data_IF_533404994691
#
_entry.id   IF_533404994691
#
_cell.length_a   1.000
_cell.length_b   1.000
_cell.length_c   1.000
_cell.angle_alpha   90.00
_cell.angle_beta   90.00
_cell.angle_gamma   90.00
#
_symmetry.space_group_name_H-M   'P 1'
#
loop_
_entity.id
_entity.type
_entity.pdbx_description
1 polymer ?
#
# COMPACT_ATOMS: atom_id res chain seq x y z
N UNK A 1 7.85 16.23 -30.16
CA UNK A 1 7.59 16.51 -29.68
C UNK A 1 6.71 15.72 -28.80
N UNK A 2 6.44 16.03 -27.68
CA UNK A 2 4.78 15.21 -26.79
C UNK A 2 3.69 16.02 -26.70
N UNK A 3 2.95 15.86 -27.64
CA UNK A 3 1.82 16.94 -26.92
C UNK A 3 0.73 16.09 -26.17
N UNK A 4 0.74 14.82 -25.95
CA UNK A 4 -0.42 14.68 -25.16
C UNK A 4 -0.30 13.32 -24.44
N UNK A 5 0.15 13.74 -23.10
CA UNK A 5 -0.09 11.93 -21.83
C UNK A 5 -1.41 11.99 -20.78
N UNK A 6 -1.23 10.95 -21.75
CA UNK A 6 -2.05 10.37 -20.86
C UNK A 6 -1.93 9.29 -19.35
N UNK A 7 -2.29 9.43 -18.17
CA UNK A 7 -2.25 9.03 -17.00
C UNK A 7 -3.20 8.13 -16.51
N UNK A 8 -3.09 7.06 -16.16
CA UNK A 8 -4.00 5.82 -15.70
C UNK A 8 -3.76 5.02 -14.50
N UNK A 9 -4.60 6.33 -13.52
CA UNK A 9 -5.08 5.89 -12.54
C UNK A 9 -4.75 7.53 -11.27
N UNK A 10 -5.51 7.93 -10.99
CA UNK A 10 -5.38 9.23 -10.15
C UNK A 10 -5.65 8.56 -8.35
N UNK A 11 -4.65 7.84 -8.51
CA UNK A 11 -3.93 7.58 -6.75
C UNK A 11 -2.68 8.81 -6.59
N UNK A 12 -2.05 8.38 -5.65
CA UNK A 12 -0.87 9.70 -5.22
C UNK A 12 0.51 9.48 -6.04
N UNK A 13 0.13 8.28 -6.96
CA UNK A 13 1.87 8.41 -7.74
C UNK A 13 1.17 9.51 -8.99
N UNK A 14 0.05 8.97 -9.46
CA UNK A 14 -0.37 9.73 -10.41
C UNK A 14 -0.95 11.26 -10.80
N UNK A 15 -1.45 11.86 -8.67
CA UNK A 15 -1.24 12.92 -9.00
C UNK A 15 0.02 13.85 -8.78
N UNK A 16 1.28 12.84 -8.21
CA UNK A 16 2.36 13.29 -7.91
C UNK A 16 3.40 13.33 -9.35
N UNK A 17 3.09 12.76 -10.52
CA UNK A 17 3.24 12.35 -11.70
C UNK A 17 2.91 13.74 -12.55
N UNK A 18 1.65 14.24 -12.38
CA UNK A 18 1.16 15.34 -13.29
C UNK A 18 1.18 16.19 -12.81
N UNK A 19 1.70 16.49 -11.28
CA UNK A 19 1.91 17.57 -10.64
C UNK A 19 3.54 18.33 -11.36
N UNK A 20 4.31 17.10 -11.42
CA UNK A 20 5.93 17.19 -11.85
C UNK A 20 5.62 17.24 -12.93
N UNK A 21 5.22 16.76 -13.93
CA UNK A 21 5.46 17.56 -15.19
C UNK A 21 4.98 18.56 -15.94
N UNK A 22 4.08 19.24 -14.75
CA UNK A 22 4.12 20.74 -14.98
C UNK A 22 4.99 21.64 -14.31
N UNK A 23 5.33 20.93 -13.11
CA UNK A 23 6.42 22.31 -12.35
C UNK A 23 7.81 21.76 -13.50
N UNK A 24 8.32 20.74 -14.37
CA UNK A 24 9.07 20.76 -15.42
C UNK A 24 8.77 21.45 -16.03
N UNK A 25 7.49 21.61 -16.49
CA UNK A 25 7.55 22.46 -17.91
C UNK A 25 6.88 22.01 -18.88
N UNK A 26 6.06 20.96 -18.78
CA UNK A 26 5.25 20.39 -19.84
C UNK A 26 3.87 21.24 -19.78
N UNK A 27 3.80 21.30 -21.16
CA UNK A 27 2.91 22.42 -21.62
C UNK A 27 1.77 21.52 -22.39
N UNK A 28 2.16 19.85 -23.01
CA UNK A 28 0.84 19.80 -23.48
C UNK A 28 -0.26 19.09 -22.46
N UNK A 29 -1.42 19.00 -23.89
CA UNK A 29 -2.39 18.46 -22.83
C UNK A 29 -1.91 17.28 -22.03
N UNK A 30 -3.13 17.12 -20.70
CA UNK A 30 -2.48 16.10 -19.65
C UNK A 30 -3.87 15.61 -19.18
N UNK A 31 -3.58 14.81 -18.98
CA UNK A 31 -5.38 13.84 -18.85
C UNK A 31 -5.05 12.93 -17.74
N UNK A 32 -5.89 12.68 -16.62
CA UNK A 32 -5.54 11.80 -15.46
C UNK A 32 -6.79 11.02 -15.66
N UNK A 33 -6.65 9.80 -15.49
CA UNK A 33 -8.14 8.91 -15.18
C UNK A 33 -7.96 8.09 -13.88
N UNK A 34 -9.75 8.53 -13.46
CA UNK A 34 -9.74 8.00 -12.14
C UNK A 34 -10.97 6.85 -12.47
N UNK A 35 -11.07 5.75 -11.99
CA UNK A 35 -11.61 4.83 -11.77
C UNK A 35 -12.70 4.94 -10.56
N UNK A 36 -12.50 5.77 -9.21
CA UNK A 36 -13.53 6.08 -8.39
C UNK A 36 -14.33 7.46 -8.40
N UNK A 37 -15.58 8.05 -8.28
CA UNK A 37 -15.91 9.16 -8.17
C UNK A 37 -15.46 10.32 -7.38
N UNK A 38 -14.41 9.56 -6.56
CA UNK A 38 -13.82 10.75 -5.85
C UNK A 38 -12.41 11.88 -6.00
N UNK A 39 -12.44 12.71 -6.26
CA UNK A 39 -10.88 13.22 -6.43
C UNK A 39 -9.94 12.63 -6.15
N UNK A 40 -8.98 13.02 -6.32
CA UNK A 40 -7.74 11.96 -5.94
C UNK A 40 -7.53 12.27 -4.14
N UNK A 41 -7.10 10.93 -3.42
CA UNK A 41 -7.17 10.95 -2.05
C UNK A 41 -6.07 10.45 -1.36
N UNK A 42 -5.59 10.59 -0.42
CA UNK A 42 -4.44 9.55 0.72
C UNK A 42 -5.43 8.70 1.06
N UNK A 43 -4.94 7.19 1.36
CA UNK A 43 -4.85 6.00 1.26
C UNK A 43 -4.92 5.29 3.07
N UNK A 44 -3.76 5.85 3.53
CA UNK A 44 -3.37 5.77 4.97
C UNK A 44 -4.13 5.88 5.99
N UNK A 45 -5.03 7.56 5.66
CA UNK A 45 -5.86 7.46 6.83
C UNK A 45 -7.51 6.73 7.00
N UNK A 46 -7.56 5.66 5.67
CA UNK A 46 -8.92 5.16 5.49
C UNK A 46 -8.58 3.86 6.38
N UNK A 47 -7.61 2.74 7.05
CA UNK A 47 -7.76 2.20 8.14
C UNK A 47 -7.82 3.05 9.56
N UNK A 48 -7.56 4.38 9.46
CA UNK A 48 -7.26 5.47 10.65
C UNK A 48 -8.30 5.72 11.27
N UNK A 49 -8.02 7.61 11.13
CA UNK A 49 -8.68 8.61 11.37
C UNK A 49 -9.81 8.68 10.34
N UNK A 50 -10.28 8.26 9.60
CA UNK A 50 -11.14 8.27 8.75
C UNK A 50 -11.90 7.02 8.90
N UNK A 51 -11.71 6.35 9.61
CA UNK A 51 -12.29 4.66 9.75
C UNK A 51 -12.72 5.85 11.25
N UNK A 52 -12.40 5.94 12.11
CA UNK A 52 -12.73 6.30 13.55
C UNK A 52 -13.76 7.51 13.17
N UNK A 53 -14.11 8.21 11.87
CA UNK A 53 -14.37 9.32 12.28
C UNK A 53 -13.83 10.42 12.49
N UNK A 54 -12.77 10.36 12.97
CA UNK A 54 -11.70 12.04 13.34
C UNK A 54 -11.90 12.87 12.30
N UNK A 55 -11.55 12.41 10.84
CA UNK A 55 -11.10 13.23 10.09
C UNK A 55 -12.59 13.10 8.76
N UNK A 56 -13.20 14.27 7.85
CA UNK A 56 -13.99 14.17 6.85
C UNK A 56 -13.41 13.63 5.98
N UNK A 57 -13.94 13.37 4.71
CA UNK A 57 -13.69 13.30 3.86
C UNK A 57 -12.90 14.05 2.72
N UNK A 58 -13.33 15.33 2.51
CA UNK A 58 -12.59 16.11 1.95
C UNK A 58 -11.01 16.19 2.63
N UNK A 59 -11.27 16.10 3.77
CA UNK A 59 -9.41 16.32 4.26
C UNK A 59 -8.34 15.33 3.78
N UNK A 60 -8.83 13.90 3.53
CA UNK A 60 -8.08 13.07 2.55
C UNK A 60 -7.51 13.68 1.09
N UNK A 61 -8.28 14.51 0.61
CA UNK A 61 -7.89 14.91 -1.16
C UNK A 61 -6.20 15.61 -0.75
N UNK A 62 -5.88 14.75 -1.88
CA UNK A 62 -4.35 14.86 -1.90
C UNK A 62 -4.05 16.34 -2.66
N UNK A 63 -4.83 16.50 -3.15
CA UNK A 63 -5.10 18.32 -4.12
C UNK A 63 -6.78 19.03 -3.90
N UNK A 64 -6.63 20.21 -3.82
CA UNK A 64 -8.36 20.59 -3.78
C UNK A 64 -8.75 20.30 -5.66
N UNK A 65 -9.85 20.45 -5.72
CA UNK A 65 -10.67 20.02 -7.61
C UNK A 65 -9.94 21.18 -8.07
N UNK A 66 -9.78 22.97 -7.88
CA UNK A 66 -8.92 23.86 -8.40
C UNK A 66 -7.94 23.78 -9.00
N UNK A 67 -7.26 22.80 -8.00
CA UNK A 67 -5.52 22.68 -7.98
C UNK A 67 -5.64 21.80 -9.90
N UNK A 68 -6.34 21.08 -9.98
CA UNK A 68 -6.54 20.59 -11.64
C UNK A 68 -6.65 21.40 -12.72
N UNK A 69 -7.44 22.33 -12.52
CA UNK A 69 -7.75 23.13 -13.83
C UNK A 69 -7.06 24.38 -13.29
N UNK A 70 -6.22 24.92 -12.46
CA UNK A 70 -5.30 25.60 -12.43
C UNK A 70 -3.50 25.30 -12.96
N UNK A 71 -3.29 24.23 -13.30
CA UNK A 71 -2.50 23.69 -13.69
C UNK A 71 -2.76 22.53 -14.59
N UNK A 72 -3.79 23.15 -15.90
CA UNK A 72 -4.52 22.29 -16.78
C UNK A 72 -4.34 21.08 -16.83
N UNK A 73 -4.66 20.52 -15.69
CA UNK A 73 -4.70 18.94 -15.63
C UNK A 73 -6.06 18.50 -15.86
N UNK A 74 -6.94 17.31 -17.13
CA UNK A 74 -7.82 17.35 -17.11
C UNK A 74 -8.22 15.88 -16.37
N UNK A 75 -8.92 16.02 -15.38
CA UNK A 75 -8.97 15.14 -14.21
C UNK A 75 -10.36 14.49 -14.48
N UNK A 76 -10.53 13.31 -15.01
CA UNK A 76 -11.48 12.58 -15.22
C UNK A 76 -11.64 11.66 -14.08
N UNK A 77 -12.89 11.68 -13.30
CA UNK A 77 -13.14 10.71 -12.49
C UNK A 77 -14.20 9.78 -12.90
N UNK A 78 -14.86 8.59 -12.55
CA UNK A 78 -15.43 7.26 -13.28
C UNK A 78 -14.61 7.47 -14.43
N UNK A 79 -13.90 7.34 -14.57
CA UNK A 79 -13.40 6.68 -15.88
C UNK A 79 -12.79 5.38 -15.79
N UNK A 80 -13.19 4.60 -15.59
CA UNK A 80 -12.41 2.91 -15.73
C UNK A 80 -11.82 3.24 -17.25
N UNK A 81 -10.79 2.72 -17.35
CA UNK A 81 -9.55 2.50 -18.71
C UNK A 81 -10.09 0.67 -18.87
N UNK A 82 -10.44 0.45 -20.06
CA UNK A 82 -10.91 -1.33 -20.04
C UNK A 82 -9.85 -1.31 -21.25
N UNK A 83 -9.27 -1.13 -21.72
CA UNK A 83 -7.73 -1.43 -22.67
C UNK A 83 -7.19 -0.73 -23.49
N UNK A 84 -6.23 -1.17 -23.64
CA UNK A 84 -5.05 -0.11 -24.23
C UNK A 84 -4.77 -0.55 -25.57
N UNK A 85 -4.40 0.02 -26.27
CA UNK A 85 -4.26 -0.51 -27.97
C UNK A 85 -2.66 0.66 -28.25
N UNK A 86 -2.13 -0.12 -28.25
CA UNK A 86 -0.50 0.34 -28.40
C UNK A 86 -0.04 0.69 -30.07
N UNK A 87 -0.23 0.20 -30.16
CA UNK A 87 -0.44 0.21 -32.14
C UNK A 87 -1.01 1.75 -32.64
N UNK A 88 -2.41 2.21 -32.03
CA UNK A 88 -3.17 2.95 -32.00
C UNK A 88 -2.26 4.32 -31.61
N UNK A 89 -1.80 3.58 -30.16
CA UNK A 89 -1.88 4.69 -29.25
C UNK A 89 -3.10 5.11 -28.40
N UNK A 90 -4.20 4.54 -28.19
CA UNK A 90 -5.04 4.80 -27.61
C UNK A 90 -5.49 3.87 -26.48
N UNK A 91 -6.60 4.60 -25.32
CA UNK A 91 -6.84 3.91 -24.67
C UNK A 91 -8.54 3.74 -24.56
N UNK A 92 -9.21 2.89 -24.25
CA UNK A 92 -10.70 2.66 -24.36
C UNK A 92 -11.21 3.40 -23.19
N UNK A 93 -12.18 3.71 -22.17
CA UNK A 93 -12.77 3.59 -21.63
C UNK A 93 -14.26 2.78 -21.74
N UNK A 94 -14.77 2.37 -20.11
CA UNK A 94 -15.90 1.52 -19.81
C UNK A 94 -17.58 2.53 -20.85
N UNK A 95 -16.99 3.68 -20.76
CA UNK A 95 -17.68 4.21 -21.36
C UNK A 95 -18.25 5.02 -22.89
N UNK A 96 -16.98 4.15 -23.53
CA UNK A 96 -16.78 4.02 -25.07
C UNK A 96 -15.74 5.14 -25.50
N UNK A 97 -15.56 6.06 -24.95
CA UNK A 97 -14.89 7.14 -25.36
C UNK A 97 -13.31 6.49 -25.29
N UNK A 98 -12.73 7.03 -26.63
CA UNK A 98 -11.34 6.42 -27.30
C UNK A 98 -10.75 7.82 -26.91
N UNK A 99 -9.56 7.67 -25.87
CA UNK A 99 -8.63 8.77 -26.12
C UNK A 99 -7.08 8.39 -26.53
N UNK A 100 -6.49 9.46 -27.67
CA UNK A 100 -5.30 8.96 -27.79
C UNK A 100 -4.40 9.70 -26.64
N UNK A 101 -3.18 9.12 -27.19
CA UNK A 101 -1.85 9.56 -26.47
C UNK A 101 -0.51 9.64 -27.50
N UNK A 102 1.02 10.85 -26.60
CA UNK A 102 1.69 10.19 -27.40
C UNK A 102 2.27 9.98 -26.41
N UNK A 103 2.29 10.00 -25.16
CA UNK A 103 3.02 9.13 -24.17
C UNK A 103 1.95 8.17 -22.82
N UNK A 104 2.01 7.59 -22.55
CA UNK A 104 0.69 6.44 -21.46
C UNK A 104 2.00 6.66 -20.48
N UNK A 105 1.29 6.95 -18.84
CA UNK A 105 1.62 6.39 -17.33
C UNK A 105 0.84 5.65 -16.54
N UNK A 106 0.89 4.20 -16.47
CA UNK A 106 0.25 3.50 -15.91
C UNK A 106 0.83 3.53 -14.46
N UNK A 107 -0.24 4.46 -13.46
CA UNK A 107 -0.40 4.52 -11.99
C UNK A 107 -1.57 3.84 -11.29
N UNK A 108 -1.98 2.38 -11.63
CA UNK A 108 -3.18 1.91 -11.23
C UNK A 108 -3.26 1.09 -10.05
N UNK A 109 -2.03 1.16 -9.16
CA UNK A 109 -1.76 0.83 -8.02
C UNK A 109 -1.93 -0.60 -7.91
N UNK A 110 -2.96 -0.58 -6.43
CA UNK A 110 -3.27 -2.10 -6.22
C UNK A 110 -4.51 -2.24 -5.67
N UNK A 111 -4.96 -3.48 -5.59
CA UNK A 111 -6.17 -3.90 -4.88
C UNK A 111 -6.10 -4.66 -3.52
N UNK A 112 -7.29 -4.85 -2.56
CA UNK A 112 -7.17 -6.10 -1.86
C UNK A 112 -6.97 -7.01 -2.83
N UNK A 113 -6.71 -8.20 -2.06
CA UNK A 113 -6.64 -9.43 -2.52
C UNK A 113 -8.05 -10.17 -2.34
N UNK A 114 -8.52 -10.92 -3.76
CA UNK A 114 -9.67 -11.79 -2.98
C UNK A 114 -9.20 -12.49 -1.90
N UNK A 115 -10.54 -13.12 -1.01
CA UNK A 115 -10.34 -13.86 -0.52
C UNK A 115 -10.81 -15.69 -0.85
N UNK A 116 -10.07 -16.37 -1.09
CA UNK A 116 -10.65 -17.34 -2.40
C UNK A 116 -11.05 -19.09 -1.41
N UNK A 117 -12.41 -17.79 -0.52
CA UNK A 117 -13.13 -18.80 0.45
C UNK A 117 -14.55 -19.39 0.37
N UNK A 118 -14.88 -20.07 0.46
CA UNK A 118 -16.45 -20.23 0.56
C UNK A 118 -17.46 -19.18 1.27
N UNK A 119 -18.52 -18.59 1.08
CA UNK A 119 -18.62 -17.35 1.76
C UNK A 119 -18.31 -15.85 1.80
N UNK A 120 -16.93 -15.54 1.06
CA UNK A 120 -16.42 -14.72 0.63
C UNK A 120 -17.38 -13.53 0.49
N UNK A 121 -18.19 -14.46 -0.73
CA UNK A 121 -19.29 -13.37 -1.25
C UNK A 121 -20.38 -12.86 -0.62
N UNK A 122 -20.55 -13.39 1.16
CA UNK A 122 -21.96 -12.98 1.89
C UNK A 122 -21.68 -11.59 2.22
N UNK A 123 -23.29 -10.97 2.73
CA UNK A 123 -23.13 -9.35 3.03
C UNK A 123 -22.54 -9.63 4.82
N UNK A 124 -21.67 -8.51 5.12
CA UNK A 124 -20.82 -8.60 6.18
C UNK A 124 -19.58 -9.25 6.28
N UNK A 125 -19.19 -9.66 5.05
CA UNK A 125 -17.93 -9.83 4.47
C UNK A 125 -17.30 -8.43 3.51
N UNK A 126 -16.09 -7.96 4.23
CA UNK A 126 -15.52 -6.35 3.69
C UNK A 126 -14.17 -6.40 3.31
N UNK A 127 -13.47 -5.63 2.46
CA UNK A 127 -12.33 -5.09 2.36
C UNK A 127 -12.01 -3.55 2.74
N UNK A 128 -11.17 -3.36 2.57
CA UNK A 128 -10.58 -1.93 3.39
C UNK A 128 -9.07 -1.56 1.80
N UNK A 129 -9.67 -0.70 0.86
CA UNK A 129 -9.05 -0.08 -0.20
C UNK A 129 -8.77 1.40 -0.40
N UNK A 130 -10.63 1.50 -0.71
CA UNK A 130 -11.33 2.56 -1.02
C UNK A 130 -12.09 3.72 0.16
N UNK A 131 -12.98 5.00 -0.13
CA UNK A 131 -13.37 5.31 0.78
C UNK A 131 -14.71 4.99 0.89
N UNK A 132 -15.42 4.16 -0.64
CA UNK A 132 -16.77 3.61 -0.62
C UNK A 132 -16.29 1.98 0.93
N UNK A 133 -15.30 1.79 0.67
CA UNK A 133 -15.34 0.11 1.60
C UNK A 133 -14.98 0.94 3.06
N UNK A 134 -14.85 2.29 3.30
CA UNK A 134 -14.72 2.46 4.73
C UNK A 134 -16.01 2.87 4.73
N UNK A 135 -16.81 3.49 4.61
CA UNK A 135 -17.90 3.92 4.47
C UNK A 135 -19.08 2.63 4.60
N UNK A 136 -18.95 1.83 4.16
CA UNK A 136 -19.73 0.56 4.28
C UNK A 136 -19.08 -0.24 5.50
N UNK A 137 -18.02 -0.06 6.06
CA UNK A 137 -17.54 -0.53 6.92
C UNK A 137 -18.11 0.27 8.79
N UNK A 138 -18.18 1.75 8.35
CA UNK A 138 -18.48 2.24 9.46
C UNK A 138 -19.92 2.18 9.50
N UNK A 139 -20.77 1.96 8.54
CA UNK A 139 -21.88 0.97 8.62
C UNK A 139 -22.36 0.09 9.67
N UNK A 140 -21.55 -0.94 9.55
CA UNK A 140 -21.18 -2.20 10.40
C UNK A 140 -20.50 -2.10 11.25
N UNK A 141 -19.93 -1.03 11.70
CA UNK A 141 -18.98 -0.77 12.88
C UNK A 141 -19.91 -0.34 14.11
N UNK A 142 -20.21 -1.58 14.97
CA UNK A 142 -21.57 -1.02 16.16
C UNK A 142 -20.75 -1.76 17.13
N UNK A 143 -21.42 -0.59 18.59
CA UNK A 143 -20.61 -1.32 19.66
C UNK A 143 -21.38 -2.54 19.98
N UNK A 144 -20.04 -3.17 20.41
CA UNK A 144 -20.67 -5.10 21.06
C UNK A 144 -21.04 -6.17 19.85
N UNK A 145 -20.61 -5.34 18.46
CA UNK A 145 -21.05 -6.45 17.64
C UNK A 145 -19.22 -7.46 17.31
N UNK A 146 -19.20 -8.49 17.43
CA UNK A 146 -17.92 -9.33 16.91
C UNK A 146 -17.07 -9.07 15.48
N UNK A 147 -16.26 -8.62 15.37
CA UNK A 147 -15.56 -8.35 14.11
C UNK A 147 -14.68 -10.04 13.99
N UNK A 148 -14.41 -10.75 12.64
CA UNK A 148 -13.25 -11.30 12.35
C UNK A 148 -12.82 -10.73 11.53
N UNK A 149 -11.37 -11.06 12.05
CA UNK A 149 -10.38 -10.19 11.39
C UNK A 149 -9.34 -11.22 10.36
N UNK A 150 -9.10 -11.64 9.18
CA UNK A 150 -8.33 -12.32 8.31
C UNK A 150 -7.23 -11.74 7.76
N UNK A 151 -6.30 -11.97 8.72
CA UNK A 151 -5.08 -11.67 8.34
C UNK A 151 -4.33 -10.42 9.38
N UNK A 152 -3.41 -10.62 9.12
CA UNK A 152 -2.40 -10.62 10.91
C UNK A 152 -1.55 -9.21 10.34
N UNK A 153 -1.49 -8.68 9.21
CA UNK A 153 -1.20 -7.70 8.30
C UNK A 153 -1.07 -6.29 8.84
N UNK A 154 -0.19 -5.33 7.94
CA UNK A 154 0.03 -4.02 8.67
C UNK A 154 -2.04 -3.93 8.66
N UNK A 155 -2.42 -3.43 7.81
CA UNK A 155 -4.31 -3.06 7.61
C UNK A 155 -5.00 -3.94 8.51
N UNK A 156 -4.97 -5.02 8.55
CA UNK A 156 -5.46 -6.00 9.83
C UNK A 156 -5.75 -5.33 11.18
N UNK A 157 -4.42 -5.43 11.82
CA UNK A 157 -4.01 -4.90 13.02
C UNK A 157 -4.58 -2.84 13.07
N UNK A 158 -3.99 -2.59 11.64
CA UNK A 158 -5.00 -1.01 12.11
C UNK A 158 -6.17 -0.53 12.47
N UNK A 159 -6.96 -1.46 11.34
CA UNK A 159 -8.62 -1.71 11.76
C UNK A 159 -8.93 -2.89 13.06
N UNK A 160 -8.21 -3.76 13.62
CA UNK A 160 -8.04 -3.98 14.96
C UNK A 160 -8.43 -2.78 15.85
N UNK A 161 -7.17 -2.02 15.79
CA UNK A 161 -6.57 -0.92 16.66
C UNK A 161 -8.20 0.14 16.84
N UNK A 162 -8.68 0.22 15.06
CA UNK A 162 -9.97 1.12 14.87
C UNK A 162 -11.15 0.30 16.00
N UNK A 163 -11.48 -1.04 15.50
CA UNK A 163 -12.44 -1.78 16.02
C UNK A 163 -12.48 -1.37 17.38
N UNK A 164 -11.33 -1.65 17.78
CA UNK A 164 -11.39 -2.08 19.60
C UNK A 164 -11.93 -0.76 20.18
N UNK A 165 -11.24 0.47 19.49
CA UNK A 165 -11.54 2.10 20.06
C UNK A 165 -13.14 2.05 19.56
N UNK A 166 -13.88 1.53 18.96
CA UNK A 166 -14.95 1.66 18.81
C UNK A 166 -15.88 0.67 19.50
N UNK A 167 -15.65 -0.03 20.70
CA UNK A 167 -16.32 -0.87 21.03
C UNK A 167 -16.56 -2.27 20.15
N UNK A 168 -15.73 -2.35 19.60
CA UNK A 168 -16.27 -3.56 18.78
C UNK A 168 -15.70 -5.41 19.36
N UNK A 169 -16.09 -6.43 19.50
CA UNK A 169 -15.43 -7.59 20.03
C UNK A 169 -14.37 -8.01 18.95
N UNK A 170 -13.33 -8.13 19.16
CA UNK A 170 -12.07 -8.42 17.97
C UNK A 170 -11.52 -9.77 18.17
N UNK A 171 -11.73 -10.37 17.09
CA UNK A 171 -10.38 -11.52 16.67
C UNK A 171 -9.84 -11.41 15.58
N UNK A 172 -8.51 -11.68 15.55
CA UNK A 172 -7.71 -11.67 14.79
C UNK A 172 -7.00 -13.25 14.41
N UNK A 173 -7.60 -13.43 13.32
CA UNK A 173 -7.01 -14.79 11.99
C UNK A 173 -5.81 -14.62 11.84
N UNK A 174 -4.55 -15.38 11.89
CA UNK A 174 -3.29 -15.13 11.19
C UNK A 174 -2.88 -16.99 10.74
N UNK A 175 -3.30 -17.07 9.43
CA UNK A 175 -2.54 -18.29 9.09
C UNK A 175 -0.77 -18.67 9.42
N UNK A 176 -0.15 -17.56 9.43
CA UNK A 176 1.31 -17.93 9.71
C UNK A 176 1.26 -17.72 11.43
N UNK A 177 2.71 -18.15 11.87
CA UNK A 177 3.25 -18.54 13.21
C UNK A 177 2.89 -17.45 13.74
N UNK A 178 3.16 -15.76 13.81
CA UNK A 178 3.12 -15.00 14.45
C UNK A 178 2.75 -13.57 13.08
N UNK A 179 2.17 -12.79 14.11
CA UNK A 179 1.75 -11.19 13.26
C UNK A 179 2.61 -11.02 12.90
N UNK A 180 2.43 -10.03 11.82
CA UNK A 180 3.99 -9.31 10.78
C UNK A 180 4.55 -10.04 10.31
N UNK A 181 4.62 -11.26 10.05
CA UNK A 181 5.99 -12.81 10.20
C UNK A 181 6.48 -12.36 8.70
N UNK A 182 5.97 -11.22 7.76
CA UNK A 182 6.69 -11.36 6.37
C UNK A 182 7.77 -10.09 6.35
N UNK A 183 7.34 -9.34 7.62
CA UNK A 183 7.85 -7.91 7.19
C UNK A 183 8.77 -7.17 8.51
N UNK A 184 8.67 -8.14 9.86
CA UNK A 184 8.91 -7.56 11.15
C UNK A 184 10.23 -8.52 12.06
N UNK A 185 10.76 -8.13 12.69
CA UNK A 185 11.42 -9.65 13.27
C UNK A 185 10.50 -10.33 14.68
N UNK A 186 11.09 -11.60 14.88
CA UNK A 186 9.91 -12.19 16.12
C UNK A 186 9.76 -11.01 17.38
N UNK A 187 10.56 -9.83 17.79
CA UNK A 187 10.87 -9.02 19.16
C UNK A 187 9.42 -8.34 18.55
N UNK A 188 9.29 -7.66 17.66
CA UNK A 188 8.34 -6.46 16.86
C UNK A 188 7.08 -7.37 16.79
N UNK A 189 6.87 -8.63 16.79
CA UNK A 189 5.74 -9.50 16.01
C UNK A 189 5.19 -9.65 17.68
N UNK A 190 6.30 -10.28 18.61
CA UNK A 190 5.50 -9.83 19.82
C UNK A 190 5.28 -8.90 20.46
N UNK A 191 5.57 -7.94 20.12
CA UNK A 191 5.33 -6.49 21.14
C UNK A 191 4.12 -6.57 20.47
N UNK A 192 3.68 -6.41 19.19
CA UNK A 192 2.12 -5.94 18.47
C UNK A 192 1.55 -7.22 18.90
N UNK A 193 2.10 -8.34 18.99
CA UNK A 193 0.77 -9.13 19.51
C UNK A 193 0.33 -9.06 21.37
N UNK A 194 1.42 -8.24 22.34
CA UNK A 194 1.11 -8.01 23.45
C UNK A 194 0.17 -7.01 23.46
N UNK A 195 0.51 -5.89 22.64
CA UNK A 195 0.03 -4.62 22.51
C UNK A 195 -1.86 -4.86 22.09
N UNK A 196 -1.98 -5.23 21.30
CA UNK A 196 -3.57 -5.68 20.41
C UNK A 196 -4.07 -6.95 21.90
N UNK A 197 -3.56 -8.01 22.00
CA UNK A 197 -3.99 -8.67 23.74
C UNK A 197 -4.22 -7.95 24.45
N UNK A 198 -3.59 -6.71 24.90
CA UNK A 198 -3.88 -6.03 25.97
C UNK A 198 -4.88 -4.84 25.77
N UNK A 199 -5.25 -4.59 24.75
CA UNK A 199 -6.33 -3.53 24.30
C UNK A 199 -7.20 -4.62 24.21
N UNK A 200 -7.37 -5.49 24.14
CA UNK A 200 -8.47 -6.91 24.11
C UNK A 200 -8.93 -7.44 23.10
N UNK A 201 -7.98 -7.23 21.91
CA UNK A 201 -8.35 -8.20 20.50
C UNK A 201 -7.89 -9.95 20.98
N UNK A 202 -8.85 -10.65 20.43
CA UNK A 202 -8.10 -12.01 20.91
C UNK A 202 -7.55 -12.14 19.45
N UNK A 203 -6.44 -12.95 19.58
CA UNK A 203 -5.34 -13.36 18.60
C UNK A 203 -5.01 -14.53 18.45
N UNK A 204 -5.10 -15.11 16.62
CA UNK A 204 -4.93 -16.50 16.70
C UNK A 204 -3.85 -16.60 15.36
N UNK A 205 -2.46 -17.29 16.15
CA UNK A 205 -1.82 -17.55 14.97
C UNK A 205 -1.54 -19.04 14.60
N UNK A 206 -1.43 -19.23 13.22
CA UNK A 206 -1.05 -20.99 13.16
C UNK A 206 -2.22 -21.08 12.55
N UNK A 207 -3.38 -20.32 12.24
CA UNK A 207 -4.64 -20.41 12.58
C UNK A 207 -5.54 -20.60 11.14
N UNK A 208 -5.38 -21.46 10.49
CA UNK A 208 -5.95 -21.59 8.87
C UNK A 208 -7.11 -21.10 8.56
N UNK A 209 -8.15 -20.51 7.92
CA UNK A 209 -9.67 -20.38 7.71
C UNK A 209 -10.04 -20.92 6.52
N UNK A 210 -11.35 -21.46 6.57
CA UNK A 210 -11.47 -23.04 5.36
C UNK A 210 -13.20 -22.13 5.02
N UNK A 211 -13.48 -21.68 5.66
CA UNK A 211 -15.52 -21.02 4.67
C UNK A 211 -15.46 -19.86 6.07
N UNK A 212 -16.34 -18.89 5.37
CA UNK A 212 -17.23 -18.21 6.27
C UNK A 212 -18.45 -19.04 5.53
N UNK A 213 -19.53 -18.91 7.11
CA UNK A 213 -20.26 -19.51 7.15
C UNK A 213 -21.80 -18.02 7.22
N UNK A 214 -22.60 -18.51 6.48
CA UNK A 214 -23.43 -17.23 6.18
C UNK A 214 -25.30 -17.98 6.84
N UNK A 215 -26.27 -17.01 7.08
CA UNK A 215 -27.68 -17.30 7.37
C UNK A 215 -28.85 -16.21 6.59
N UNK A 216 -29.69 -17.02 5.81
CA UNK A 216 -29.86 -15.44 5.24
C UNK A 216 -29.34 -14.47 3.72
N UNK A 217 -27.89 -14.71 3.48
CA UNK A 217 -27.07 -14.55 2.85
C UNK A 217 -25.93 -13.47 3.79
N UNK A 218 -26.17 -13.22 5.04
CA UNK A 218 -25.32 -12.39 5.79
C UNK A 218 -24.40 -13.34 6.68
N UNK A 219 -22.64 -13.04 6.58
CA UNK A 219 -21.78 -13.81 7.55
C UNK A 219 -23.15 -14.49 9.08
N UNK A 220 -22.37 -15.36 9.79
CA UNK A 220 -22.38 -15.96 10.86
C UNK A 220 -21.76 -16.21 11.66
N UNK A 221 -20.65 -16.60 11.29
CA UNK A 221 -19.12 -17.37 11.82
C UNK A 221 -18.41 -17.52 10.41
N UNK A 222 -17.39 -18.36 11.44
CA UNK A 222 -15.97 -17.97 10.46
C UNK A 222 -15.49 -19.58 11.20
N UNK A 223 -15.09 -20.43 10.05
CA UNK A 223 -14.80 -21.85 10.45
C UNK A 223 -13.25 -22.10 10.07
N UNK A 224 -12.80 -22.54 11.03
CA UNK A 224 -11.13 -23.28 11.11
C UNK A 224 -10.84 -24.20 10.82
N UNK A 225 -9.90 -24.53 10.67
CA UNK A 225 -8.74 -25.93 9.71
C UNK A 225 -9.33 -26.73 10.82
N UNK A 226 -9.46 -26.58 11.84
CA UNK A 226 -9.45 -27.50 13.18
C UNK A 226 -11.22 -28.02 13.35
N UNK A 227 -11.88 -27.33 12.54
CA UNK A 227 -13.11 -27.96 12.43
C UNK A 227 -14.26 -26.84 13.39
N UNK A 228 -13.34 -25.93 14.45
CA UNK A 228 -14.11 -25.04 15.87
C UNK A 228 -14.53 -24.01 14.71
N UNK A 229 -15.42 -23.37 14.83
CA UNK A 229 -16.28 -21.94 13.92
C UNK A 229 -15.92 -21.13 15.59
N UNK A 230 -15.75 -19.84 15.12
CA UNK A 230 -16.13 -18.37 15.72
C UNK A 230 -17.26 -17.64 15.42
N UNK A 231 -18.20 -16.92 15.85
CA UNK A 231 -19.77 -16.44 15.74
C UNK A 231 -18.92 -15.33 15.22
N UNK A 232 -19.29 -14.72 14.32
CA UNK A 232 -19.21 -12.54 13.98
C UNK A 232 -20.43 -12.80 13.51
N UNK A 233 -20.54 -10.95 13.61
CA UNK A 233 -21.18 -10.07 12.68
C UNK A 233 -20.43 -9.52 11.78
N UNK A 234 -19.21 -9.72 11.55
CA UNK A 234 -18.68 -9.28 10.48
C UNK A 234 -17.25 -10.01 10.13
N UNK A 235 -16.89 -9.93 8.84
CA UNK A 235 -15.60 -10.07 8.47
C UNK A 235 -14.36 -8.99 7.71
N UNK A 236 -13.40 -8.73 8.11
CA UNK A 236 -12.38 -7.74 7.34
C UNK A 236 -11.64 -8.85 6.81
N UNK A 237 -11.47 -9.15 5.64
CA UNK A 237 -10.42 -9.76 4.68
C UNK A 237 -8.95 -8.97 4.33
N UNK A 238 -8.15 -9.02 5.08
CA UNK A 238 -6.90 -8.60 5.12
C UNK A 238 -5.44 -9.43 4.63
N UNK A 239 -5.94 -10.44 3.34
CA UNK A 239 -5.19 -10.93 3.18
C UNK A 239 -3.74 -10.72 2.36
N UNK A 240 -3.67 -9.12 2.27
CA UNK A 240 -2.62 -8.49 1.53
C UNK A 240 -3.66 -7.71 0.47
N UNK A 241 -2.89 -7.27 -0.73
CA UNK A 241 -2.60 -6.52 -2.13
C UNK A 241 -2.52 -7.21 -3.22
N UNK A 242 -3.00 -6.69 -4.52
CA UNK A 242 -2.74 -7.46 -5.74
C UNK A 242 -2.11 -6.34 -6.99
N UNK A 243 -1.54 -6.28 -7.29
CA UNK A 243 -0.94 -5.08 -8.27
C UNK A 243 -1.56 -5.09 -9.13
N UNK A 244 -2.54 -3.76 -9.84
CA UNK A 244 -3.70 -3.76 -10.98
C UNK A 244 -2.95 -3.75 -12.34
N UNK A 245 -2.29 -5.35 -12.42
CA UNK A 245 -1.56 -5.08 -14.00
C UNK A 245 -1.88 -5.47 -15.22
N UNK A 246 -3.25 -5.89 -14.81
CA UNK A 246 -3.91 -6.96 -16.18
C UNK A 246 -4.42 -6.07 -16.93
N UNK A 247 -4.37 -4.87 -17.00
CA UNK A 247 -4.60 -3.83 -17.99
C UNK A 247 -3.26 -3.99 -19.00
N UNK A 248 -2.25 -3.86 -18.15
CA UNK A 248 -0.41 -3.49 -18.79
C UNK A 248 -0.38 -5.20 -19.41
N UNK A 249 -1.13 -6.39 -19.19
CA UNK A 249 -0.68 -7.74 -19.47
C UNK A 249 -1.61 -8.12 -20.77
N UNK A 250 -2.89 -7.23 -20.40
CA UNK A 250 -3.78 -7.61 -22.06
C UNK A 250 -3.00 -6.84 -22.73
N UNK A 251 -2.75 -5.64 -22.68
CA UNK A 251 -2.11 -4.87 -23.98
C UNK A 251 -0.45 -5.66 -24.66
N UNK A 252 0.03 -6.68 -24.03
CA UNK A 252 1.47 -7.14 -24.18
C UNK A 252 1.95 -6.55 -23.83
N UNK A 253 2.24 -5.79 -22.19
CA UNK A 253 3.13 -5.54 -21.77
C UNK A 253 4.40 -6.64 -21.00
N UNK A 254 5.16 -6.70 -20.19
CA UNK A 254 5.51 -7.57 -19.49
C UNK A 254 5.50 -7.32 -18.09
N UNK A 255 4.80 -8.45 -17.66
CA UNK A 255 4.23 -8.34 -16.42
C UNK A 255 5.10 -9.30 -15.19
N UNK A 256 5.22 -9.62 -13.73
CA UNK A 256 5.46 -10.65 -13.09
C UNK A 256 5.30 -9.67 -11.69
N UNK A 257 4.18 -10.39 -10.63
CA UNK A 257 4.18 -9.65 -9.43
C UNK A 257 3.71 -7.92 -9.67
N UNK A 258 3.52 -7.54 -10.96
CA UNK A 258 3.50 -5.97 -11.06
C UNK A 258 3.95 -5.78 -12.60
N UNK A 259 3.70 -4.73 -12.74
CA UNK A 259 4.14 -4.45 -14.29
C UNK A 259 5.97 -4.04 -14.18
N UNK A 260 6.51 -4.53 -15.09
CA UNK A 260 8.02 -4.72 -15.54
C UNK A 260 8.61 -3.29 -15.83
N UNK A 261 9.46 -2.40 -15.41
CA UNK A 261 9.60 -1.22 -15.62
C UNK A 261 11.37 -1.38 -15.59
N UNK A 262 12.06 -0.45 -16.10
CA UNK A 262 14.04 -0.14 -15.83
C UNK A 262 13.72 0.69 -15.04
N UNK A 263 14.63 1.43 -14.59
CA UNK A 263 14.85 2.48 -13.52
C UNK A 263 14.09 3.99 -13.90
N UNK A 264 13.93 4.11 -15.00
CA UNK A 264 13.29 5.24 -15.90
C UNK A 264 12.13 5.12 -15.62
N UNK A 265 11.64 3.97 -15.07
CA UNK A 265 9.80 3.37 -14.64
C UNK A 265 9.62 3.10 -16.54
N UNK A 266 10.22 2.42 -17.79
CA UNK A 266 9.70 2.97 -18.98
C UNK A 266 9.55 1.23 -18.82
N UNK A 267 8.53 0.86 -19.43
CA UNK A 267 7.63 -0.18 -19.89
C UNK A 267 9.05 -1.26 -21.33
N UNK A 268 7.93 -2.49 -21.37
CA UNK A 268 8.78 -2.69 -22.21
C UNK A 268 8.04 -2.71 -23.81
N UNK A 269 7.48 -1.18 -23.73
CA UNK A 269 7.19 -0.31 -25.20
C UNK A 269 7.28 1.10 -24.53
N UNK A 270 8.25 1.65 -25.89
CA UNK A 270 9.16 2.94 -25.42
C UNK A 270 8.16 3.99 -25.16
N UNK A 271 6.92 4.01 -25.19
CA UNK A 271 5.95 5.10 -24.70
C UNK A 271 5.32 5.03 -23.83
N UNK A 272 5.64 4.07 -23.44
CA UNK A 272 4.35 3.63 -21.62
C UNK A 272 5.62 3.42 -20.92
N UNK A 273 5.70 4.56 -19.66
CA UNK A 273 5.76 4.13 -18.46
C UNK A 273 4.73 3.49 -17.37
N UNK A 274 5.67 3.29 -16.41
CA UNK A 274 4.37 3.21 -15.31
C UNK A 274 5.32 3.70 -13.70
N UNK A 275 4.71 3.69 -12.67
CA UNK A 275 5.05 3.65 -11.80
C UNK A 275 3.98 3.86 -10.16
N UNK A 276 4.58 3.90 -8.78
CA UNK A 276 3.59 3.39 -7.89
C UNK A 276 3.69 1.88 -7.33
N UNK A 277 2.46 1.60 -6.32
CA UNK A 277 2.21 0.40 -5.80
C UNK A 277 2.11 -0.84 -7.57
N UNK A 278 1.92 -0.92 -8.18
CA UNK A 278 1.78 -1.59 -9.57
C UNK A 278 2.98 -2.09 -10.01
N UNK A 279 4.06 -1.04 -9.84
CA UNK A 279 5.37 -1.81 -10.66
C UNK A 279 6.47 -2.54 -9.67
N UNK A 280 7.23 -2.96 -10.97
CA UNK A 280 8.21 -3.97 -10.10
C UNK A 280 9.30 -3.80 -10.99
N UNK A 281 10.55 -3.23 -10.18
CA UNK A 281 11.60 -2.63 -11.16
C UNK A 281 12.74 -3.63 -10.16
N UNK A 282 14.01 -3.87 -11.08
CA UNK A 282 14.99 -4.43 -10.44
C UNK A 282 15.94 -3.15 -9.18
N UNK A 283 16.23 -3.77 -8.53
CA UNK A 283 17.33 -2.70 -7.37
C UNK A 283 18.26 -2.81 -7.81
N UNK A 284 19.49 -1.84 -7.67
CA UNK A 284 20.69 -2.56 -7.71
C UNK A 284 20.93 -2.34 -6.06
N UNK A 285 20.46 -1.37 -5.10
CA UNK A 285 20.82 -1.48 -3.88
C UNK A 285 20.39 -3.15 -3.23
N UNK A 286 19.74 -3.66 -3.40
CA UNK A 286 19.06 -5.33 -3.01
C UNK A 286 19.59 -6.53 -3.93
N UNK A 287 20.12 -5.82 -5.22
CA UNK A 287 20.37 -7.02 -6.11
C UNK A 287 19.30 -8.01 -6.71
N UNK A 288 18.28 -7.79 -7.04
CA UNK A 288 16.66 -7.99 -7.01
C UNK A 288 16.05 -7.67 -7.27
N UNK A 289 14.82 -7.99 -8.21
CA UNK A 289 13.53 -7.21 -8.43
C UNK A 289 12.55 -7.10 -7.57
N UNK A 290 12.33 -5.84 -7.46
CA UNK A 290 11.55 -6.01 -5.93
C UNK A 290 10.08 -4.79 -6.37
N UNK A 291 9.13 -5.17 -5.73
CA UNK A 291 7.86 -4.16 -5.81
C UNK A 291 7.00 -3.54 -4.49
N UNK A 292 7.41 -2.01 -4.26
CA UNK A 292 7.29 -1.38 -2.99
C UNK A 292 5.83 -0.92 -2.63
N UNK A 293 4.93 -0.86 -1.99
CA UNK A 293 3.63 -0.95 -1.98
C UNK A 293 3.76 0.68 -0.24
N UNK A 294 4.21 1.84 -0.71
CA UNK A 294 4.25 2.84 -0.11
C UNK A 294 3.94 3.96 -0.44
N UNK A 295 3.59 5.11 0.31
CA UNK A 295 3.38 6.53 0.06
C UNK A 295 4.73 7.03 -0.81
N UNK A 296 5.67 6.73 0.00
CA UNK A 296 6.98 7.14 -0.49
C UNK A 296 7.45 6.83 -1.99
N UNK A 297 6.92 5.55 -1.91
CA UNK A 297 7.31 4.51 -3.38
C UNK A 297 6.59 5.53 -4.43
N UNK A 298 5.58 5.88 -4.11
CA UNK A 298 4.64 6.39 -4.91
C UNK A 298 4.99 7.76 -5.59
N UNK A 299 5.44 8.57 -4.36
CA UNK A 299 5.88 9.95 -4.31
C UNK A 299 6.88 9.97 -5.11
N UNK A 300 8.11 9.10 -4.93
CA UNK A 300 9.73 9.63 -5.60
C UNK A 300 9.34 8.75 -6.52
N UNK A 301 8.67 7.77 -7.09
CA UNK A 301 8.97 7.22 -8.19
C UNK A 301 8.48 7.65 -8.96
N UNK A 302 7.51 8.20 -8.96
CA UNK A 302 6.06 9.37 -9.85
C UNK A 302 6.95 10.08 -10.42
N UNK A 303 8.01 10.97 -9.54
CA UNK A 303 8.82 12.56 -10.09
C UNK A 303 9.88 11.78 -10.65
N UNK A 304 10.57 10.33 -10.91
CA UNK A 304 11.30 10.34 -11.21
C UNK A 304 10.81 9.97 -12.64
N UNK A 305 9.96 9.42 -12.83
CA UNK A 305 9.17 8.85 -14.19
C UNK A 305 8.96 10.09 -14.80
N UNK A 306 7.74 11.01 -14.29
CA UNK A 306 7.63 11.87 -14.74
C UNK A 306 9.08 13.15 -15.78
N UNK A 307 10.11 12.59 -15.00
CA UNK A 307 11.50 13.28 -15.74
C UNK A 307 11.39 12.76 -16.68
N UNK A 308 12.04 11.35 -16.46
CA UNK A 308 12.67 10.53 -17.50
C UNK A 308 11.37 10.48 -19.08
N UNK A 309 10.10 10.32 -18.28
CA UNK A 309 9.16 10.54 -19.51
C UNK A 309 8.97 11.63 -20.23
N UNK A 310 9.37 13.04 -20.15
CA UNK A 310 9.92 13.98 -21.31
C UNK A 310 10.96 14.33 -21.49
N UNK A 311 12.01 13.83 -21.14
CA UNK A 311 13.63 14.16 -21.58
C UNK A 311 14.33 13.03 -22.19
N UNK A 312 13.89 13.37 -23.72
CA UNK A 312 14.53 12.11 -24.30
C UNK A 312 16.14 11.59 -24.43
N UNK A 313 16.72 12.43 -23.64
CA UNK A 313 18.08 12.34 -23.62
C UNK A 313 18.43 11.95 -22.09
N UNK A 314 17.35 11.19 -21.25
CA UNK A 314 17.55 11.28 -19.74
C UNK A 314 19.06 10.25 -19.47
N UNK A 315 19.50 10.84 -18.76
CA UNK A 315 20.62 9.92 -18.39
C UNK A 315 20.55 9.30 -17.16
N UNK A 316 20.31 7.70 -17.46
CA UNK A 316 20.39 6.46 -16.61
C UNK A 316 21.19 6.33 -15.71
N UNK A 317 22.08 7.36 -15.23
CA UNK A 317 22.58 7.79 -13.70
C UNK A 317 21.79 7.95 -12.89
N UNK A 318 20.88 8.59 -12.98
CA UNK A 318 19.58 9.19 -11.80
C UNK A 318 18.45 8.03 -11.70
N UNK A 319 18.63 6.75 -12.32
CA UNK A 319 17.54 6.19 -12.32
C UNK A 319 17.50 5.44 -10.78
N UNK A 320 15.54 5.16 -10.73
CA UNK A 320 14.92 5.26 -9.23
C UNK A 320 15.80 4.00 -8.86
N UNK A 321 15.92 4.18 -7.95
CA UNK A 321 16.66 3.24 -6.65
C UNK A 321 16.90 3.63 -4.91
N UNK A 322 15.35 3.81 -4.77
CA UNK A 322 15.35 4.39 -3.19
C UNK A 322 16.01 3.59 -2.14
N UNK A 323 16.67 4.07 -1.14
CA UNK A 323 16.03 3.31 0.42
C UNK A 323 14.30 3.52 0.84
N UNK A 324 13.93 2.42 0.50
CA UNK A 324 12.31 2.54 1.01
C UNK A 324 12.48 2.59 2.62
N UNK A 325 11.18 3.57 2.37
CA UNK A 325 10.44 3.38 4.23
C UNK A 325 9.31 3.33 4.15
N UNK A 326 8.55 3.01 5.05
CA UNK A 326 7.38 2.83 5.84
C UNK A 326 7.08 3.12 6.66
N UNK A 327 5.25 3.07 7.39
CA UNK A 327 4.35 3.36 8.81
C UNK A 327 3.53 2.90 9.01
N UNK A 328 3.82 2.11 10.18
CA UNK A 328 2.33 2.16 10.72
C UNK A 328 1.72 2.81 12.05
N UNK A 329 0.24 3.10 11.85
CA UNK A 329 0.20 3.44 13.19
C UNK A 329 -0.84 2.37 13.61
N UNK A 330 -1.01 2.02 14.87
CA UNK A 330 -1.82 0.79 15.40
C UNK A 330 -2.05 1.41 16.91
N UNK A 331 -3.12 2.16 17.61
CA UNK A 331 -3.57 2.41 18.84
C UNK A 331 -2.08 3.62 18.93
N UNK A 332 -1.76 3.65 20.43
CA UNK A 332 -0.81 4.69 21.10
C UNK A 332 0.61 4.49 19.54
N UNK A 333 0.70 3.47 18.83
CA UNK A 333 2.22 3.10 18.66
C UNK A 333 2.37 3.23 17.23
N UNK A 334 3.35 4.25 17.01
CA UNK A 334 4.15 4.08 15.58
C UNK A 334 5.38 3.41 15.11
N UNK A 335 4.82 2.81 14.35
CA UNK A 335 6.38 2.04 13.91
C UNK A 335 6.48 2.53 12.48
N UNK A 336 8.07 2.85 12.22
CA UNK A 336 8.25 3.70 11.34
C UNK A 336 9.66 2.14 10.92
N UNK A 337 9.99 2.10 9.48
CA UNK A 337 10.56 0.80 8.79
C UNK A 337 11.44 2.10 7.93
N UNK A 338 12.71 1.67 7.89
CA UNK A 338 13.66 1.91 7.05
C UNK A 338 14.28 1.19 6.63
N UNK A 339 14.92 0.44 5.11
CA UNK A 339 15.23 -0.65 4.41
C UNK A 339 14.11 -1.67 4.30
N UNK A 340 14.83 -2.56 3.92
CA UNK A 340 14.05 -4.51 3.26
C UNK A 340 15.05 -4.97 4.73
N UNK A 341 14.12 -5.78 5.75
CA UNK A 341 14.52 -6.70 6.54
C UNK A 341 15.13 -8.02 5.72
N UNK A 342 14.59 -8.29 4.63
CA UNK A 342 14.41 -9.33 3.85
C UNK A 342 15.82 -9.96 3.33
N UNK A 343 16.08 -11.16 4.44
CA UNK A 343 17.41 -11.52 4.36
C UNK A 343 18.71 -11.70 5.45
N UNK A 344 18.21 -11.18 6.42
CA UNK A 344 19.37 -10.37 7.56
C UNK A 344 19.44 -11.91 8.00
N UNK A 345 20.55 -12.05 8.77
CA UNK A 345 21.60 -13.11 9.96
C UNK A 345 21.35 -12.92 11.34
N UNK A 346 20.86 -11.47 11.38
CA UNK A 346 21.36 -11.06 12.80
C UNK A 346 20.21 -10.11 13.23
N UNK A 347 19.10 -10.02 14.30
CA UNK A 347 18.25 -8.65 14.51
C UNK A 347 18.64 -8.40 16.03
N UNK A 348 19.45 -7.31 15.88
CA UNK A 348 19.81 -6.37 17.25
C UNK A 348 18.24 -5.38 17.72
N UNK A 349 18.01 -5.72 19.01
CA UNK A 349 17.27 -5.08 20.03
C UNK A 349 17.90 -3.92 20.43
N UNK A 350 17.64 -2.71 20.95
CA UNK A 350 18.05 -1.61 21.10
C UNK A 350 17.24 -1.00 22.08
N UNK A 351 17.30 -0.88 23.18
CA UNK A 351 15.87 -0.15 24.33
C UNK A 351 15.26 -1.44 25.00
N UNK A 352 14.61 -1.05 25.55
CA UNK A 352 13.52 -1.47 26.34
C UNK A 352 12.00 -1.74 25.81
N UNK A 353 11.93 -2.80 25.36
CA UNK A 353 10.30 -3.48 24.67
C UNK A 353 9.21 -3.01 25.56
N UNK A 354 9.07 -2.85 26.81
CA UNK A 354 8.79 -2.74 27.55
C UNK A 354 8.10 -1.23 28.01
N UNK A 355 8.78 -0.08 27.01
CA UNK A 355 8.86 1.23 26.75
C UNK A 355 8.33 1.40 26.35
N UNK A 356 7.41 0.87 25.12
CA UNK A 356 6.87 1.84 24.03
C UNK A 356 8.07 2.36 23.19
N UNK A 357 9.34 2.68 23.58
CA UNK A 357 10.31 3.35 22.68
C UNK A 357 11.18 2.71 22.25
N UNK A 358 11.69 1.99 21.38
CA UNK A 358 12.92 0.85 21.10
C UNK A 358 13.20 0.87 19.52
N UNK A 359 14.31 -0.09 19.06
CA UNK A 359 14.24 -0.24 17.89
C UNK A 359 15.09 -1.58 17.78
N UNK A 360 14.59 -2.05 16.09
CA UNK A 360 15.19 -3.19 16.06
C UNK A 360 16.38 -3.14 14.78
N UNK A 361 17.53 -3.35 14.87
CA UNK A 361 18.21 -3.00 13.61
C UNK A 361 18.48 -4.51 12.95
N UNK A 362 18.67 -4.85 11.82
CA UNK A 362 18.45 -5.45 10.85
C UNK A 362 19.81 -5.91 10.25
N UNK A 363 20.76 -6.47 10.17
CA UNK A 363 21.96 -7.03 10.12
C UNK A 363 21.98 -8.15 9.11
N UNK A 364 23.02 -7.96 7.91
CA UNK A 364 23.04 -8.72 6.80
C UNK A 364 24.80 -8.73 6.77
N UNK A 365 25.38 -9.56 7.38
CA UNK A 365 26.83 -9.70 7.70
C UNK A 365 27.56 -8.79 8.35
N UNK A 366 27.40 -8.53 9.47
CA UNK A 366 27.48 -7.41 9.88
C UNK A 366 27.24 -5.94 9.37
N UNK A 367 26.56 -5.68 8.33
CA UNK A 367 26.38 -4.62 8.01
C UNK A 367 24.41 -4.20 8.04
N UNK A 368 24.73 -3.10 8.61
CA UNK A 368 22.97 -2.38 8.56
C UNK A 368 22.12 -2.66 7.61
N UNK A 369 21.10 -3.17 7.20
CA UNK A 369 20.20 -2.96 6.11
C UNK A 369 18.80 -3.04 6.13
N UNK A 370 18.47 -2.93 7.44
CA UNK A 370 17.28 -2.32 7.53
C UNK A 370 16.83 -1.72 8.95
N UNK A 371 16.13 -0.83 9.89
CA UNK A 371 15.68 -0.99 10.50
C UNK A 371 13.91 -0.41 11.28
N UNK A 372 13.54 -1.28 12.06
CA UNK A 372 12.61 -1.34 12.76
C UNK A 372 12.29 -0.66 14.09
N UNK A 373 11.55 1.26 14.09
CA UNK A 373 11.98 1.77 15.08
C UNK A 373 10.43 1.96 15.87
N UNK A 374 10.04 1.76 16.43
CA UNK A 374 8.84 1.99 17.31
C UNK A 374 8.66 3.31 18.58
N UNK A 375 7.90 3.77 18.38
CA UNK A 375 7.78 5.53 19.05
C UNK A 375 9.43 6.03 19.10
N UNK A 376 10.03 6.09 18.07
CA UNK A 376 11.36 6.19 18.08
C UNK A 376 12.09 6.71 16.39
N UNK A 377 11.56 8.10 16.55
CA UNK A 377 11.68 8.78 14.95
C UNK A 377 13.34 9.28 15.02
N UNK A 378 14.59 9.48 16.45
CA UNK A 378 15.38 9.49 15.92
C UNK A 378 16.28 8.49 15.33
N UNK A 379 16.28 7.69 15.30
CA UNK A 379 16.60 5.51 15.10
C UNK A 379 16.23 5.80 13.37
N UNK A 380 14.85 5.80 13.67
CA UNK A 380 14.30 6.08 11.79
C UNK A 380 15.07 6.76 10.99
N UNK A 381 14.99 8.03 11.74
CA UNK A 381 15.65 9.06 10.63
C UNK A 381 17.30 8.96 10.62
N UNK A 382 17.58 8.39 11.28
CA UNK A 382 19.13 8.52 11.03
C UNK A 382 19.50 7.07 10.52
N UNK A 383 18.80 5.95 10.57
CA UNK A 383 18.68 4.91 10.25
C UNK A 383 18.69 5.21 8.48
N UNK A 384 18.17 5.80 8.04
CA UNK A 384 17.72 6.35 6.41
C UNK A 384 18.86 6.90 5.79
N UNK A 385 20.24 7.21 6.54
CA UNK A 385 21.51 7.78 5.74
C UNK A 385 22.59 7.10 6.27
N UNK A 386 22.65 5.78 7.73
CA UNK A 386 23.30 4.60 7.54
C UNK A 386 23.33 2.96 7.41
N UNK A 387 22.26 3.04 6.73
CA UNK A 387 21.98 1.39 6.17
C UNK A 387 23.07 1.41 5.14
N UNK A 388 23.38 0.07 4.75
CA UNK A 388 24.75 -0.66 4.12
C UNK A 388 26.04 -0.12 5.10
N UNK A 389 26.38 0.83 5.85
CA UNK A 389 27.55 0.64 6.63
C UNK A 389 27.56 -0.56 7.94
N UNK A 390 28.74 -0.69 8.39
CA UNK A 390 28.89 -1.76 9.28
C UNK A 390 28.36 -1.30 10.62
N UNK A 391 27.67 -2.15 11.24
CA UNK A 391 27.07 -2.22 12.29
C UNK A 391 28.23 -2.05 13.44
N UNK A 392 27.83 -1.38 14.16
CA UNK A 392 28.63 -0.65 15.86
C UNK A 392 27.70 -0.30 16.59
N UNK A 393 27.69 -0.16 17.93
CA UNK A 393 27.43 0.54 18.95
C UNK A 393 27.84 1.87 18.82
N UNK A 394 26.52 2.50 18.73
CA UNK A 394 26.29 3.86 18.78
C UNK A 394 26.51 4.48 17.40
N UNK A 395 25.96 3.83 16.53
CA UNK A 395 26.22 3.61 15.11
C UNK A 395 24.04 4.79 14.78
N UNK A 396 23.76 4.37 15.28
CA UNK A 396 22.28 4.41 15.87
C UNK A 396 22.41 5.49 17.37
N UNK A 397 21.20 6.70 17.35
CA UNK A 397 20.90 6.55 18.65
C UNK A 397 20.37 5.96 19.98
N UNK A 398 20.46 5.84 20.92
CA UNK A 398 20.56 4.97 22.20
C UNK A 398 18.77 4.89 21.87
N UNK A 399 18.10 4.20 22.50
CA UNK A 399 16.84 3.95 22.70
C UNK A 399 16.19 4.34 24.21
#
# INVERSE_FOLDING_TARGET
>A
MINKIVVVGAGQAGVQAAQTLRQKGYEGELVMLGNEPQPPYQRPPLSKKFLSGDVEPDALFIRPEAFYEANNIDLKVNAHVESIDLEKKSVTLASGEELSWDKLLLATGTRARDLPLPGAELEGVVTLRSIGDVELIKQLFVPGKKLVVIGGGYIGLEVTAVAKSMGLDVVVLEAQERLLKRVVSPDISSFFHGLHSGNGAELFCGTGVTSIEGTDGKVSSVKLADGSEIPCDLVLSAVGAVPNAELAEAAGLDVDDGILVDGAGQTSHEDVYACGDCVRFFSERYGRSIRLESVQNAIDQAKAVAVALTDPDHDHSHDYDPLPWFWSDQHHIKLQIAGLSNGYDEAVLVGDISSDSFYVAYLEKGKLIAVDSINHPRSHMMARRVIGQEWKEGLLPPA
#
